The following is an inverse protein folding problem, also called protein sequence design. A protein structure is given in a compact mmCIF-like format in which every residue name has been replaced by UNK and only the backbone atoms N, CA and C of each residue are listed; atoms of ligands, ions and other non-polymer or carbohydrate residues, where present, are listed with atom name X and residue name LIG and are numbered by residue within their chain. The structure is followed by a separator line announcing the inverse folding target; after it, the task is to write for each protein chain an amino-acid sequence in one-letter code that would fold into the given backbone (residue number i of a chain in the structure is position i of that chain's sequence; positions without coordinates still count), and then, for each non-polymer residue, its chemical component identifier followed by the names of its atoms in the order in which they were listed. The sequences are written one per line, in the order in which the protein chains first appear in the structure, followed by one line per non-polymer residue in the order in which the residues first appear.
data_IF_334933847138
#
_entry.id   IF_334933847138
#
_cell.length_a   1.000
_cell.length_b   1.000
_cell.length_c   1.000
_cell.angle_alpha   90.00
_cell.angle_beta   90.00
_cell.angle_gamma   90.00
#
_symmetry.space_group_name_H-M   'P 1'
#
loop_
_entity.id
_entity.type
_entity.pdbx_description
1 polymer ?
#
# COMPACT_ATOMS: atom_id res chain seq x y z
N UNK A 1 -77.69 -10.94 43.87
CA UNK A 1 -77.37 -9.72 43.89
C UNK A 1 -76.28 -9.42 44.54
N UNK A 2 -75.33 -9.06 43.92
CA UNK A 2 -73.48 -8.37 44.74
C UNK A 2 -72.71 -9.31 45.16
N UNK A 3 -71.91 -10.21 43.91
CA UNK A 3 -70.57 -10.58 44.46
C UNK A 3 -69.72 -9.50 45.00
N UNK A 4 -69.40 -9.30 46.16
CA UNK A 4 -68.34 -8.29 46.80
C UNK A 4 -66.54 -8.57 46.18
N UNK A 5 -66.10 -8.01 45.20
CA UNK A 5 -64.95 -8.17 44.79
C UNK A 5 -64.10 -7.24 45.58
N UNK A 6 -62.95 -7.90 46.83
CA UNK A 6 -61.92 -7.19 47.23
C UNK A 6 -60.53 -7.46 46.46
N UNK A 7 -60.40 -6.15 46.27
CA UNK A 7 -59.12 -6.18 45.18
C UNK A 7 -57.69 -7.04 46.13
N UNK A 8 -56.94 -7.04 44.83
CA UNK A 8 -55.69 -8.23 44.56
C UNK A 8 -54.56 -7.54 45.42
N UNK A 9 -55.02 -5.99 45.92
CA UNK A 9 -53.58 -4.83 45.64
C UNK A 9 -53.54 -4.56 47.12
N UNK A 10 -54.87 -5.25 48.04
CA UNK A 10 -54.49 -4.71 49.70
C UNK A 10 -53.62 -5.99 50.46
N UNK A 11 -53.45 -7.25 49.68
CA UNK A 11 -52.79 -8.18 50.24
C UNK A 11 -51.38 -8.15 50.07
N UNK A 12 -51.22 -7.46 48.77
CA UNK A 12 -49.73 -6.98 48.77
C UNK A 12 -48.64 -5.92 49.60
N UNK A 13 -49.65 -5.02 49.60
CA UNK A 13 -49.35 -4.04 50.62
C UNK A 13 -48.86 -3.94 51.86
N UNK A 14 -49.86 -5.11 52.09
CA UNK A 14 -49.76 -5.84 53.78
C UNK A 14 -48.37 -6.56 53.87
N UNK A 15 -47.98 -7.21 52.85
CA UNK A 15 -46.95 -8.15 53.19
C UNK A 15 -45.89 -7.30 52.70
N UNK A 16 -45.76 -6.45 52.25
CA UNK A 16 -44.68 -5.53 51.42
C UNK A 16 -44.29 -4.69 53.01
N UNK A 17 -45.08 -4.16 54.12
CA UNK A 17 -44.92 -3.71 55.16
C UNK A 17 -44.55 -4.41 55.94
N UNK A 18 -45.03 -5.64 56.66
CA UNK A 18 -44.04 -6.40 57.31
C UNK A 18 -42.66 -6.84 56.85
N UNK A 19 -42.49 -7.04 55.77
CA UNK A 19 -41.22 -7.18 55.29
C UNK A 19 -40.24 -6.35 55.39
N UNK A 20 -40.89 -4.62 55.45
CA UNK A 20 -39.87 -4.00 55.70
C UNK A 20 -40.03 -3.70 57.71
N UNK A 21 -40.79 -3.18 57.53
CA UNK A 21 -40.76 -3.92 59.27
C UNK A 21 -39.05 -4.78 59.98
N UNK A 22 -40.34 -6.14 59.24
CA UNK A 22 -39.13 -7.24 60.05
C UNK A 22 -37.29 -6.75 59.33
N UNK A 23 -37.00 -5.77 58.44
CA UNK A 23 -35.72 -6.03 58.10
C UNK A 23 -35.19 -4.79 59.01
N UNK A 24 -36.04 -3.55 59.14
CA UNK A 24 -35.63 -2.50 60.17
C UNK A 24 -35.06 -3.17 61.35
N UNK A 25 -35.90 -4.13 62.15
CA UNK A 25 -35.77 -4.57 63.27
C UNK A 25 -34.51 -5.73 63.57
N UNK A 26 -34.10 -6.26 62.78
CA UNK A 26 -33.14 -6.59 62.12
C UNK A 26 -31.51 -6.07 62.27
N UNK A 27 -31.73 -4.52 61.70
CA UNK A 27 -30.92 -3.57 61.52
C UNK A 27 -30.08 -3.04 62.72
N UNK A 28 -31.24 -2.93 63.96
CA UNK A 28 -31.14 -2.34 65.19
C UNK A 28 -30.43 -3.18 66.20
N UNK A 29 -30.25 -4.94 66.10
CA UNK A 29 -29.65 -5.52 66.92
C UNK A 29 -28.52 -6.03 66.96
N UNK A 30 -27.67 -5.96 65.48
CA UNK A 30 -26.52 -6.15 65.10
C UNK A 30 -25.74 -4.62 64.83
N UNK A 31 -25.20 -4.33 65.86
CA UNK A 31 -24.55 -3.09 65.56
C UNK A 31 -23.67 -2.65 64.56
N UNK A 32 -24.12 -1.44 64.12
CA UNK A 32 -23.93 -0.59 62.82
C UNK A 32 -22.21 -1.49 62.49
N UNK A 33 -22.16 -2.64 61.10
CA UNK A 33 -20.95 -2.14 60.32
C UNK A 33 -21.11 -1.02 59.87
N UNK A 34 -20.16 -0.08 61.02
CA UNK A 34 -19.15 0.92 60.38
C UNK A 34 -18.32 0.62 59.16
N UNK A 35 -18.77 0.59 57.99
CA UNK A 35 -17.44 -0.40 56.81
C UNK A 35 -16.01 0.37 57.15
N UNK A 36 -15.18 -0.77 58.10
CA UNK A 36 -14.19 -0.59 58.35
C UNK A 36 -13.85 -0.60 56.49
N UNK A 37 -13.16 1.18 56.66
CA UNK A 37 -12.71 1.04 55.39
C UNK A 37 -11.62 -0.06 54.96
N UNK A 38 -11.75 -1.28 54.32
CA UNK A 38 -11.17 -2.05 53.80
C UNK A 38 -9.37 -2.13 53.76
N UNK A 39 -8.84 -2.58 55.30
CA UNK A 39 -7.63 -2.04 55.43
C UNK A 39 -6.74 -2.30 54.11
N UNK A 40 -6.21 -0.92 54.50
CA UNK A 40 -4.78 -0.85 53.42
C UNK A 40 -3.87 -1.52 53.67
N UNK A 41 -3.98 -2.82 52.40
CA UNK A 41 -2.94 -3.75 52.40
C UNK A 41 -1.10 -2.65 52.72
N UNK A 42 -1.18 -3.73 53.82
CA UNK A 42 0.58 -3.28 54.03
C UNK A 42 1.58 -3.13 53.00
N UNK A 43 1.46 -3.76 51.77
CA UNK A 43 2.48 -3.76 51.14
C UNK A 43 1.91 -2.12 50.03
N UNK A 44 1.59 -1.59 50.27
CA UNK A 44 0.90 -0.41 49.90
C UNK A 44 1.72 0.72 50.64
N UNK A 45 1.65 0.78 52.32
CA UNK A 45 2.37 1.25 52.87
C UNK A 45 3.93 0.78 53.14
N UNK A 46 4.08 -0.56 53.38
CA UNK A 46 5.72 -0.70 53.17
C UNK A 46 5.91 -1.67 52.41
N UNK A 47 7.26 -1.11 51.02
CA UNK A 47 7.50 -2.32 49.92
C UNK A 47 8.36 -3.56 51.01
N UNK A 48 7.21 -4.98 49.98
CA UNK A 48 7.92 -5.70 50.53
C UNK A 48 9.29 -6.28 50.02
N UNK A 49 10.17 -6.09 50.86
CA UNK A 49 11.59 -6.94 50.66
C UNK A 49 11.50 -8.22 50.34
N UNK A 50 11.98 -8.73 49.24
CA UNK A 50 12.03 -10.34 48.54
C UNK A 50 13.32 -10.45 48.24
N UNK A 51 14.17 -11.47 48.70
CA UNK A 51 15.38 -11.88 48.13
C UNK A 51 15.28 -12.79 46.76
N UNK A 52 15.81 -12.36 45.84
CA UNK A 52 15.91 -12.98 44.65
C UNK A 52 14.44 -12.44 43.88
N UNK A 53 13.96 -11.28 44.16
CA UNK A 53 12.83 -10.72 43.19
C UNK A 53 13.18 -9.14 43.23
N UNK A 54 13.02 -8.47 42.17
CA UNK A 54 12.88 -7.14 42.26
C UNK A 54 11.09 -6.89 42.66
N UNK A 55 10.76 -5.81 43.16
CA UNK A 55 9.08 -5.45 43.56
C UNK A 55 8.93 -4.12 43.33
N UNK A 56 8.39 -4.17 42.36
CA UNK A 56 7.27 -3.29 41.88
C UNK A 56 5.84 -2.68 42.35
N UNK A 57 5.78 -1.07 43.06
CA UNK A 57 4.62 -0.83 43.36
C UNK A 57 4.58 0.52 42.69
N UNK A 58 3.37 0.23 42.02
CA UNK A 58 2.45 1.41 41.04
C UNK A 58 1.47 2.23 41.93
N UNK A 59 1.29 3.43 41.87
CA UNK A 59 -0.19 3.78 42.29
C UNK A 59 -0.42 4.83 41.70
N UNK A 60 -2.09 4.85 40.82
CA UNK A 60 -2.65 5.84 40.31
C UNK A 60 -3.91 6.34 40.98
N UNK A 61 -4.85 8.03 41.10
CA UNK A 61 -5.39 8.71 40.97
C UNK A 61 -6.60 8.36 40.38
N UNK A 62 -7.59 7.72 40.89
CA UNK A 62 -8.73 7.72 40.37
C UNK A 62 -9.82 8.54 39.67
N UNK A 63 -9.10 9.89 39.87
CA UNK A 63 -10.27 10.95 39.03
C UNK A 63 -11.69 10.82 38.99
N UNK A 64 -11.98 11.72 37.50
CA UNK A 64 -13.31 11.09 36.71
C UNK A 64 -13.13 9.71 35.93
N UNK A 65 -11.95 9.14 35.96
CA UNK A 65 -11.66 8.00 34.87
C UNK A 65 -11.93 6.90 35.17
N UNK A 66 -12.46 5.88 33.97
CA UNK A 66 -13.14 4.36 34.26
C UNK A 66 -12.06 4.12 35.09
N UNK A 67 -12.34 3.20 36.30
CA UNK A 67 -11.00 2.07 37.04
C UNK A 67 -10.38 1.00 36.22
N UNK A 68 -10.36 0.46 34.92
CA UNK A 68 -9.71 0.23 34.25
C UNK A 68 -8.34 0.85 33.99
N UNK A 69 -8.81 2.10 33.46
CA UNK A 69 -7.06 3.37 32.95
C UNK A 69 -6.91 3.27 34.46
N UNK A 70 -7.37 3.45 35.40
CA UNK A 70 -6.86 4.18 36.83
C UNK A 70 -5.24 2.95 36.94
N UNK A 71 -6.11 1.78 36.56
CA UNK A 71 -5.36 0.53 37.47
C UNK A 71 -4.15 0.13 35.99
N UNK A 72 -4.55 0.41 34.66
CA UNK A 72 -3.32 0.30 33.70
C UNK A 72 -2.31 0.80 34.24
N UNK A 73 -2.37 2.59 34.56
CA UNK A 73 -2.03 3.73 35.03
C UNK A 73 -0.68 2.74 36.10
N UNK A 74 -1.79 2.58 37.00
CA UNK A 74 -0.66 1.97 38.17
C UNK A 74 -0.26 0.71 37.79
N UNK A 75 -0.86 -0.24 37.14
CA UNK A 75 0.59 -1.22 36.54
C UNK A 75 1.58 -0.75 35.80
N UNK A 76 1.63 0.11 34.98
CA UNK A 76 2.84 1.14 34.46
C UNK A 76 3.57 1.37 35.17
N UNK A 77 3.42 2.56 36.18
CA UNK A 77 4.23 3.08 37.78
C UNK A 77 5.10 1.52 38.23
N UNK A 78 4.01 0.58 38.09
CA UNK A 78 4.64 -0.67 39.27
C UNK A 78 5.78 -1.24 38.04
N UNK A 79 5.95 -1.24 36.80
CA UNK A 79 6.53 -1.79 36.45
C UNK A 79 8.12 -0.83 35.92
N UNK A 80 7.51 0.48 36.08
CA UNK A 80 8.76 1.29 35.81
C UNK A 80 9.25 1.05 36.75
N UNK A 81 8.93 1.13 38.58
CA UNK A 81 9.44 0.92 39.21
C UNK A 81 10.65 0.11 39.37
N UNK A 82 9.93 -1.55 38.72
CA UNK A 82 11.29 -2.59 38.69
C UNK A 82 12.11 -2.20 37.78
N UNK A 83 11.87 -1.63 36.61
CA UNK A 83 12.90 -1.50 35.99
C UNK A 83 14.27 -0.25 36.37
N UNK A 84 13.46 0.60 36.89
CA UNK A 84 14.67 1.38 37.43
C UNK A 84 15.63 0.70 38.73
N UNK A 85 15.07 -0.20 39.27
CA UNK A 85 15.91 -1.33 40.09
C UNK A 85 17.00 -1.60 38.97
N UNK A 86 16.51 -2.26 38.05
CA UNK A 86 17.19 -3.45 37.22
C UNK A 86 18.49 -2.42 36.39
N UNK A 87 18.47 -0.91 36.57
CA UNK A 87 19.24 0.23 35.96
C UNK A 87 18.88 -0.33 34.49
N UNK A 88 17.91 -0.80 33.96
CA UNK A 88 17.58 -0.66 32.98
C UNK A 88 17.00 0.59 32.35
N UNK A 89 17.71 1.71 31.45
CA UNK A 89 17.15 2.97 30.70
C UNK A 89 15.67 2.50 30.18
N UNK A 90 14.70 2.58 30.99
CA UNK A 90 13.61 2.81 30.67
C UNK A 90 13.26 4.15 29.58
N UNK A 91 13.09 4.08 28.72
CA UNK A 91 12.55 5.47 28.38
C UNK A 91 11.16 5.17 28.25
N UNK A 92 10.53 5.32 29.71
CA UNK A 92 9.57 5.57 29.79
C UNK A 92 9.33 6.83 30.38
N UNK A 93 8.58 7.13 29.08
CA UNK A 93 7.58 8.63 28.91
C UNK A 93 6.40 8.63 30.43
N UNK A 94 7.34 9.04 31.41
CA UNK A 94 6.49 8.81 32.66
C UNK A 94 7.00 10.08 33.04
N UNK A 95 7.28 10.94 32.70
CA UNK A 95 7.89 12.43 33.65
C UNK A 95 7.50 13.27 32.53
N UNK A 96 6.81 13.36 31.71
CA UNK A 96 6.46 14.70 31.05
C UNK A 96 4.77 14.60 30.46
N UNK A 97 3.73 14.70 32.59
CA UNK A 97 2.52 14.67 31.81
C UNK A 97 2.12 16.03 33.18
N UNK A 98 3.00 17.06 32.97
CA UNK A 98 2.78 18.25 33.91
C UNK A 98 2.78 19.64 32.99
N UNK A 99 2.64 19.47 31.27
CA UNK A 99 2.54 20.39 31.20
C UNK A 99 1.29 20.29 29.85
N UNK A 100 -0.11 21.11 29.74
CA UNK A 100 -0.95 20.99 29.09
C UNK A 100 -0.21 21.43 27.70
N UNK A 101 -1.47 21.01 26.23
CA UNK A 101 -1.53 21.95 25.51
C UNK A 101 -2.34 20.40 24.09
N UNK A 102 -3.39 21.50 23.61
CA UNK A 102 -5.02 21.01 23.93
C UNK A 102 -4.93 20.04 22.62
N UNK A 103 -4.27 19.29 21.77
CA UNK A 103 -4.86 18.61 20.45
C UNK A 103 -4.40 17.55 20.09
N UNK A 104 -2.83 16.98 20.55
CA UNK A 104 -2.41 15.71 20.18
C UNK A 104 -2.75 14.28 21.22
N UNK A 105 -3.71 14.62 21.86
CA UNK A 105 -4.21 13.05 22.59
C UNK A 105 -4.59 11.52 21.91
N UNK A 106 -4.51 11.94 20.67
CA UNK A 106 -4.67 10.23 20.02
C UNK A 106 -3.70 9.13 19.43
N UNK A 107 -2.86 10.42 18.59
CA UNK A 107 -1.56 9.55 18.08
C UNK A 107 -0.41 9.30 19.10
N UNK A 108 -0.25 10.46 20.10
CA UNK A 108 0.62 10.20 21.08
C UNK A 108 0.36 8.75 21.84
N UNK A 109 -1.09 8.78 22.02
CA UNK A 109 -1.34 6.97 23.04
C UNK A 109 -1.20 6.23 22.87
N UNK A 110 -1.13 5.68 21.22
CA UNK A 110 -1.03 4.63 20.63
C UNK A 110 0.78 4.20 20.63
N UNK A 111 1.24 5.33 20.46
CA UNK A 111 3.04 5.25 20.25
C UNK A 111 3.34 5.05 21.93
N UNK A 112 2.82 5.87 22.86
CA UNK A 112 3.67 5.83 24.33
C UNK A 112 3.25 4.63 25.19
N UNK A 113 2.10 3.65 24.02
CA UNK A 113 1.99 2.08 25.04
C UNK A 113 3.45 1.49 24.82
N UNK A 114 4.14 1.99 23.61
CA UNK A 114 4.83 0.81 22.85
C UNK A 114 6.57 0.92 23.21
N UNK A 115 7.43 1.05 23.72
CA UNK A 115 8.45 1.16 24.14
C UNK A 115 9.29 1.75 25.13
N UNK A 116 8.85 0.24 26.27
CA UNK A 116 10.03 -0.01 27.17
C UNK A 116 10.01 -1.51 26.99
N UNK A 117 10.65 -1.93 26.58
CA UNK A 117 11.21 -3.80 25.99
C UNK A 117 10.13 -4.60 26.50
N UNK A 118 9.00 -5.09 25.62
CA UNK A 118 8.38 -5.61 26.13
C UNK A 118 9.02 -7.44 26.38
N UNK A 119 9.92 -7.73 26.10
CA UNK A 119 11.11 -8.61 26.35
C UNK A 119 11.40 -7.96 27.59
N UNK A 120 11.61 -7.50 28.02
CA UNK A 120 12.49 -7.23 29.31
C UNK A 120 11.49 -7.51 30.48
N UNK A 121 10.17 -7.70 30.43
CA UNK A 121 9.27 -6.98 31.52
C UNK A 121 8.30 -8.40 31.27
N UNK A 122 8.34 -9.43 30.08
CA UNK A 122 7.65 -10.39 29.94
C UNK A 122 7.39 -11.11 31.16
N UNK A 123 8.56 -11.50 31.84
CA UNK A 123 8.48 -12.63 33.28
C UNK A 123 7.87 -11.58 34.62
N UNK A 124 7.24 -10.61 34.43
CA UNK A 124 7.02 -9.83 35.86
C UNK A 124 5.56 -10.25 36.26
N UNK A 125 4.92 -10.75 37.11
CA UNK A 125 3.90 -11.37 37.63
C UNK A 125 3.14 -10.40 38.60
N UNK A 126 2.12 -9.67 38.58
CA UNK A 126 1.07 -8.92 39.40
C UNK A 126 0.89 -9.89 40.54
N UNK A 127 1.13 -9.43 41.78
CA UNK A 127 0.91 -10.37 42.86
C UNK A 127 -0.43 -9.58 43.40
N UNK A 128 -0.51 -8.42 43.63
CA UNK A 128 -1.95 -7.12 44.13
C UNK A 128 -2.24 -6.97 43.11
N UNK A 129 -3.33 -6.41 43.50
CA UNK A 129 -4.16 -4.88 43.46
C UNK A 129 -5.03 -4.63 44.52
N UNK A 130 -4.62 -3.80 45.10
CA UNK A 130 -5.87 -2.84 45.89
C UNK A 130 -6.16 -1.66 45.33
N UNK A 131 -7.45 -1.00 45.05
CA UNK A 131 -8.53 0.34 44.76
C UNK A 131 -9.20 0.40 45.89
N UNK A 132 -8.78 1.94 46.87
CA UNK A 132 -9.66 2.66 47.37
C UNK A 132 -10.69 3.84 46.17
N UNK A 133 -10.83 4.47 47.27
CA UNK A 133 -12.38 5.44 46.98
C UNK A 133 -11.29 6.59 46.11
N UNK A 134 -10.21 7.07 46.08
CA UNK A 134 -9.53 8.12 45.86
C UNK A 134 -8.32 7.45 44.60
N UNK A 135 -7.63 6.02 45.01
CA UNK A 135 -6.22 5.46 43.77
C UNK A 135 -6.03 4.16 44.30
N UNK A 136 -5.31 3.77 43.02
CA UNK A 136 -5.42 2.56 43.06
C UNK A 136 -3.96 2.23 43.18
N UNK A 137 -3.41 0.93 43.68
CA UNK A 137 -2.27 0.72 43.82
C UNK A 137 -2.09 -0.68 42.94
N UNK A 138 -0.78 -1.19 42.65
CA UNK A 138 -0.43 -2.71 41.74
C UNK A 138 0.98 -3.03 42.61
N UNK A 139 1.21 -4.33 43.20
CA UNK A 139 2.29 -4.84 43.25
C UNK A 139 2.04 -6.20 42.03
N UNK A 140 3.87 -5.79 41.67
CA UNK A 140 4.12 -6.95 40.85
C UNK A 140 5.65 -7.20 41.24
N UNK A 141 5.87 -8.25 40.55
CA UNK A 141 7.34 -8.85 40.98
C UNK A 141 8.13 -9.33 39.93
N UNK A 142 9.24 -9.10 40.06
CA UNK A 142 10.29 -10.52 38.70
C UNK A 142 10.97 -10.80 39.09
N UNK A 143 11.08 -12.13 39.23
CA UNK A 143 12.56 -13.18 39.44
C UNK A 143 13.89 -12.66 38.92
N UNK A 144 14.91 -12.58 39.71
CA UNK A 144 15.79 -12.33 39.04
C UNK A 144 16.50 -13.33 38.48
N UNK A 145 16.25 -14.79 38.80
CA UNK A 145 17.22 -15.76 38.81
C UNK A 145 16.37 -16.42 37.24
N UNK A 146 15.04 -16.14 37.41
CA UNK A 146 14.06 -16.61 36.41
C UNK A 146 14.39 -16.02 35.44
N UNK A 147 14.87 -14.68 35.05
CA UNK A 147 15.38 -13.38 34.71
C UNK A 147 16.83 -13.37 33.90
N UNK A 148 17.38 -13.85 34.52
CA UNK A 148 19.32 -14.40 34.47
C UNK A 148 18.95 -15.61 33.06
N UNK A 149 18.51 -16.62 33.99
CA UNK A 149 18.29 -18.00 32.71
C UNK A 149 17.76 -17.48 31.61
N UNK A 150 16.49 -16.84 31.08
CA UNK A 150 15.59 -16.13 30.60
C UNK A 150 16.87 -15.54 29.16
N UNK A 151 17.75 -14.64 29.66
CA UNK A 151 18.65 -13.54 29.03
C UNK A 151 19.67 -14.43 28.49
N UNK A 152 19.85 -15.33 29.31
CA UNK A 152 20.82 -16.57 28.72
C UNK A 152 20.71 -17.52 27.89
N UNK A 153 19.47 -18.04 27.50
CA UNK A 153 18.48 -18.68 26.42
C UNK A 153 18.56 -17.97 25.55
N UNK A 154 17.93 -16.73 25.81
CA UNK A 154 18.23 -15.62 24.47
C UNK A 154 19.46 -15.10 23.98
N UNK A 155 20.45 -15.16 24.64
CA UNK A 155 21.65 -14.64 24.11
C UNK A 155 22.01 -16.30 23.44
N UNK A 156 22.50 -17.43 23.65
CA UNK A 156 22.62 -18.79 23.70
C UNK A 156 21.70 -19.31 22.05
N UNK A 157 20.34 -18.73 21.67
CA UNK A 157 19.64 -19.06 20.63
C UNK A 157 19.59 -17.89 19.70
N UNK A 158 20.01 -16.53 19.74
CA UNK A 158 20.65 -15.78 18.80
C UNK A 158 21.88 -15.90 18.32
N UNK A 159 22.47 -16.19 19.59
CA UNK A 159 24.09 -16.66 18.55
C UNK A 159 24.18 -18.45 17.66
N UNK A 160 23.56 -19.07 18.13
CA UNK A 160 23.03 -20.05 17.09
C UNK A 160 22.19 -20.01 15.95
N UNK A 161 21.29 -19.15 16.36
CA UNK A 161 20.86 -18.74 14.90
C UNK A 161 21.76 -17.51 13.89
N UNK A 162 22.47 -16.97 14.65
CA UNK A 162 23.60 -16.71 13.88
C UNK A 162 24.62 -17.17 13.10
N UNK A 163 25.32 -18.24 13.47
CA UNK A 163 26.32 -19.47 13.60
C UNK A 163 25.20 -19.89 12.35
N UNK A 164 23.94 -20.24 12.25
CA UNK A 164 22.97 -21.07 10.93
C UNK A 164 22.85 -19.94 10.18
N UNK A 165 22.97 -18.72 10.28
CA UNK A 165 22.73 -17.72 8.67
C UNK A 165 23.97 -17.34 8.04
N UNK A 166 25.16 -17.60 8.78
CA UNK A 166 26.58 -17.31 8.72
C UNK A 166 26.82 -18.73 7.77
N UNK A 167 26.67 -19.93 8.35
CA UNK A 167 27.14 -20.83 7.43
C UNK A 167 25.83 -21.07 6.06
N UNK A 168 24.81 -20.59 6.14
CA UNK A 168 24.15 -20.07 4.85
C UNK A 168 24.42 -19.57 4.36
N UNK A 169 24.94 -18.11 4.43
CA UNK A 169 25.69 -17.15 3.68
C UNK A 169 26.78 -17.30 3.12
N UNK A 170 27.37 -18.55 3.76
CA UNK A 170 29.00 -18.97 3.10
C UNK A 170 28.03 -20.19 1.92
N UNK A 171 27.47 -20.74 2.47
CA UNK A 171 26.97 -22.04 1.57
C UNK A 171 27.17 -21.82 0.08
N UNK A 172 28.12 -22.01 -1.08
CA UNK A 172 28.17 -22.39 -2.01
C UNK A 172 27.25 -22.86 -2.68
N UNK A 173 26.55 -23.45 -2.30
CA UNK A 173 25.10 -24.65 -3.25
C UNK A 173 23.37 -23.86 -2.95
N UNK A 174 23.64 -22.84 -2.01
CA UNK A 174 22.76 -22.07 -1.24
C UNK A 174 22.00 -21.43 -2.57
N UNK A 175 21.18 -20.97 -2.90
CA UNK A 175 20.17 -19.68 -3.84
C UNK A 175 21.38 -18.44 -3.64
N UNK A 176 21.36 -17.34 -4.12
CA UNK A 176 21.54 -16.34 -4.15
C UNK A 176 20.84 -15.51 -3.50
N UNK A 177 19.60 -15.75 -3.03
CA UNK A 177 18.07 -15.25 -2.61
C UNK A 177 18.67 -15.78 -1.18
N UNK A 178 18.39 -16.73 -1.32
CA UNK A 178 18.78 -17.72 0.32
C UNK A 178 19.75 -17.05 0.99
N UNK A 179 20.63 -17.30 0.46
CA UNK A 179 22.21 -16.59 1.10
C UNK A 179 22.16 -14.83 1.27
N UNK A 180 21.71 -14.19 0.47
CA UNK A 180 21.48 -12.73 0.69
C UNK A 180 20.48 -12.50 1.80
N UNK A 181 19.28 -13.48 2.25
CA UNK A 181 18.19 -13.39 3.26
C UNK A 181 18.97 -13.28 4.52
N UNK A 182 19.82 -14.40 4.10
CA UNK A 182 20.63 -15.02 5.43
C UNK A 182 21.50 -13.95 6.05
N UNK A 183 22.24 -13.39 5.22
CA UNK A 183 22.90 -12.08 5.39
C UNK A 183 22.35 -10.79 5.96
N UNK A 184 21.06 -10.61 5.53
CA UNK A 184 20.51 -9.48 6.03
C UNK A 184 20.27 -9.62 7.30
N UNK A 185 19.39 -11.21 7.54
CA UNK A 185 19.21 -11.90 8.84
C UNK A 185 20.45 -11.37 10.14
N UNK A 186 21.23 -12.23 9.49
CA UNK A 186 22.09 -11.63 10.06
C UNK A 186 23.21 -10.58 10.54
N UNK A 187 22.30 -9.35 9.61
CA UNK A 187 23.27 -8.00 9.70
C UNK A 187 22.09 -7.60 10.76
N UNK A 188 21.18 -7.98 11.53
CA UNK A 188 20.31 -7.68 12.03
C UNK A 188 20.17 -8.15 13.95
N UNK A 189 20.44 -9.58 13.90
CA UNK A 189 21.23 -10.39 15.01
C UNK A 189 22.77 -9.65 15.28
N UNK A 190 23.88 -9.51 14.49
CA UNK A 190 25.10 -9.21 15.16
C UNK A 190 24.86 -7.83 16.07
N UNK A 191 25.64 -8.05 17.10
CA UNK A 191 26.17 -6.62 18.00
C UNK A 191 26.94 -6.39 17.20
N UNK A 192 28.20 -6.58 16.10
CA UNK A 192 29.16 -6.34 15.29
C UNK A 192 28.54 -6.51 13.65
N UNK A 193 28.68 -5.73 12.90
CA UNK A 193 28.11 -6.24 11.67
C UNK A 193 29.04 -6.25 10.48
N UNK A 194 30.59 -6.46 11.15
CA UNK A 194 31.58 -6.50 10.52
C UNK A 194 32.17 -7.82 9.88
N UNK A 195 31.65 -8.95 10.83
CA UNK A 195 31.55 -10.56 10.39
C UNK A 195 30.41 -10.55 9.31
N UNK A 196 29.79 -10.22 9.35
CA UNK A 196 28.27 -10.60 8.46
C UNK A 196 28.52 -9.84 6.75
N UNK A 197 28.74 -8.41 7.05
CA UNK A 197 29.34 -7.84 5.61
C UNK A 197 30.41 -8.25 4.78
N UNK A 198 30.96 -8.69 5.07
CA UNK A 198 32.74 -9.02 4.49
C UNK A 198 32.04 -10.09 3.49
N UNK A 199 31.18 -11.08 3.85
CA UNK A 199 30.97 -12.50 3.07
C UNK A 199 30.00 -12.13 2.41
N UNK A 200 28.44 -10.86 3.27
CA UNK A 200 27.78 -10.57 2.20
C UNK A 200 27.90 -10.00 1.09
N UNK A 201 28.67 -9.22 1.00
CA UNK A 201 29.47 -8.38 -0.17
C UNK A 201 30.00 -9.22 -0.93
N UNK A 202 31.32 -10.43 -0.82
CA UNK A 202 31.46 -11.06 -1.22
C UNK A 202 31.01 -12.01 -1.60
N UNK A 203 29.41 -12.24 -1.44
CA UNK A 203 28.36 -13.30 -2.28
C UNK A 203 27.68 -12.06 -2.95
N UNK A 204 27.78 -10.82 -2.70
CA UNK A 204 26.81 -10.01 -3.56
C UNK A 204 27.53 -9.55 -4.80
N UNK A 205 28.66 -9.76 -4.84
CA UNK A 205 29.61 -9.44 -5.96
C UNK A 205 29.89 -10.62 -7.37
N UNK A 206 29.21 -11.89 -6.29
CA UNK A 206 29.43 -12.48 -7.38
C UNK A 206 27.93 -12.40 -8.18
N UNK A 207 26.99 -11.96 -7.84
CA UNK A 207 25.66 -12.07 -8.48
C UNK A 207 25.94 -10.27 -9.69
N UNK A 208 25.51 -11.56 -11.15
CA UNK A 208 25.56 -9.83 -12.01
C UNK A 208 23.89 -9.85 -12.47
N UNK A 209 23.07 -8.51 -13.58
CA UNK A 209 22.49 -8.68 -14.00
C UNK A 209 23.10 -8.10 -15.27
N UNK A 210 22.16 -8.78 -16.26
CA UNK A 210 22.62 -8.87 -17.73
C UNK A 210 21.80 -7.37 -17.62
N UNK A 211 22.20 -7.22 -19.27
CA UNK A 211 21.26 -6.17 -19.74
C UNK A 211 19.59 -6.23 -19.87
N UNK A 212 19.09 -5.15 -19.62
CA UNK A 212 17.92 -5.48 -19.81
C UNK A 212 17.24 -5.86 -21.44
N UNK A 213 16.03 -6.46 -21.63
CA UNK A 213 16.01 -6.65 -23.00
C UNK A 213 14.21 -6.15 -23.02
N UNK A 214 14.17 -5.84 -23.77
CA UNK A 214 12.34 -5.69 -24.57
C UNK A 214 12.17 -7.01 -25.36
N UNK A 215 11.06 -7.30 -24.83
CA UNK A 215 10.50 -8.94 -25.58
C UNK A 215 9.44 -8.35 -26.26
N UNK A 216 9.42 -7.02 -26.37
CA UNK A 216 8.35 -6.26 -26.84
C UNK A 216 7.16 -5.10 -26.14
N UNK A 217 6.35 -4.93 -26.30
CA UNK A 217 5.96 -4.41 -25.24
C UNK A 217 4.23 -4.73 -25.50
N UNK A 218 4.21 -5.29 -24.29
CA UNK A 218 4.25 -4.33 -22.79
C UNK A 218 5.19 -4.71 -22.10
N UNK A 219 6.26 -5.88 -22.44
CA UNK A 219 7.28 -6.44 -21.70
C UNK A 219 8.78 -6.17 -21.46
N UNK A 220 9.22 -6.41 -20.01
CA UNK A 220 10.85 -6.50 -20.17
C UNK A 220 11.22 -7.21 -19.23
N UNK A 221 12.56 -7.60 -19.85
CA UNK A 221 13.26 -8.81 -18.72
C UNK A 221 14.85 -8.80 -18.31
N UNK A 222 15.03 -8.99 -17.70
CA UNK A 222 16.37 -8.59 -16.98
C UNK A 222 16.51 -10.47 -16.56
N UNK A 223 18.18 -11.06 -16.55
CA UNK A 223 18.42 -11.98 -15.93
C UNK A 223 19.58 -11.42 -15.18
N UNK A 224 19.24 -12.36 -13.80
CA UNK A 224 20.37 -12.45 -12.95
C UNK A 224 21.09 -13.67 -12.83
N UNK A 225 22.49 -13.70 -12.69
CA UNK A 225 23.19 -14.82 -12.67
C UNK A 225 23.81 -14.60 -11.74
N UNK A 226 24.20 -15.68 -10.10
CA UNK A 226 25.04 -16.05 -9.62
C UNK A 226 26.06 -16.43 -10.06
N UNK A 227 27.29 -15.97 -10.00
CA UNK A 227 28.61 -16.71 -10.11
C UNK A 227 28.15 -17.55 -11.66
N UNK A 228 27.32 -16.90 -12.35
CA UNK A 228 27.50 -17.65 -14.06
C UNK A 228 26.14 -18.43 -14.04
N UNK A 229 25.70 -18.85 -12.71
CA UNK A 229 24.63 -19.64 -12.91
C UNK A 229 23.33 -18.77 -12.60
N UNK A 230 21.56 -19.12 -12.96
CA UNK A 230 20.46 -18.87 -12.61
C UNK A 230 20.55 -18.63 -11.63
N UNK A 231 20.12 -17.36 -10.75
CA UNK A 231 20.15 -16.70 -9.78
C UNK A 231 18.66 -16.77 -9.76
N UNK A 232 18.22 -17.92 -8.99
CA UNK A 232 16.29 -17.94 -8.44
C UNK A 232 16.37 -17.64 -7.35
N UNK A 233 14.78 -16.90 -7.70
CA UNK A 233 13.90 -16.17 -6.51
C UNK A 233 14.73 -14.84 -5.56
N UNK A 234 15.77 -14.22 -6.58
CA UNK A 234 15.85 -12.66 -6.18
C UNK A 234 15.11 -11.38 -6.63
N UNK A 235 14.73 -10.59 -5.15
CA UNK A 235 13.99 -9.44 -5.51
C UNK A 235 14.40 -8.93 -6.52
N UNK A 236 13.73 -8.35 -7.34
CA UNK A 236 14.60 -7.29 -8.66
C UNK A 236 13.55 -6.18 -8.88
N UNK A 237 13.86 -5.02 -8.58
CA UNK A 237 13.21 -3.73 -8.27
C UNK A 237 13.40 -3.27 -9.82
N UNK A 238 11.83 -2.63 -10.77
CA UNK A 238 12.05 -1.71 -11.58
C UNK A 238 11.72 -0.56 -11.21
N UNK A 239 12.32 0.61 -12.35
CA UNK A 239 12.08 1.56 -11.74
C UNK A 239 11.80 2.36 -13.03
N UNK A 240 10.84 3.24 -13.81
CA UNK A 240 10.45 3.55 -14.92
C UNK A 240 10.36 5.79 -14.88
N UNK A 241 11.73 6.14 -15.72
CA UNK A 241 11.77 7.62 -15.64
C UNK A 241 11.37 7.91 -17.33
N UNK A 242 10.64 8.71 -17.55
CA UNK A 242 9.68 9.54 -16.55
C UNK A 242 8.68 9.15 -15.89
N UNK A 243 8.03 9.63 -14.02
CA UNK A 243 7.26 8.92 -13.73
C UNK A 243 5.73 8.64 -14.34
N UNK A 244 5.45 9.46 -15.58
CA UNK A 244 3.92 9.04 -16.09
C UNK A 244 3.98 7.79 -16.44
N UNK A 245 4.94 7.19 -17.02
CA UNK A 245 5.08 5.34 -17.28
C UNK A 245 4.91 4.91 -15.81
N UNK A 246 4.10 3.61 -16.16
CA UNK A 246 4.40 2.87 -15.06
C UNK A 246 5.06 1.13 -15.64
N UNK A 247 5.57 0.61 -14.01
CA UNK A 247 6.51 -1.02 -14.55
C UNK A 247 5.79 -1.30 -13.27
N UNK A 248 5.98 -2.60 -13.25
CA UNK A 248 5.93 -3.60 -12.08
C UNK A 248 6.92 -3.19 -10.97
N UNK A 249 6.73 -2.79 -10.16
CA UNK A 249 7.69 -1.99 -9.32
C UNK A 249 8.60 -2.94 -8.86
N UNK A 250 8.20 -4.79 -8.68
CA UNK A 250 9.31 -5.64 -7.66
C UNK A 250 8.41 -7.31 -8.41
N UNK A 251 9.49 -7.46 -8.84
CA UNK A 251 9.53 -8.94 -9.50
C UNK A 251 10.29 -10.00 -8.68
N UNK A 252 10.30 -11.39 -8.39
CA UNK A 252 11.16 -12.35 -8.33
C UNK A 252 11.79 -13.05 -9.64
N UNK A 253 12.98 -13.36 -9.67
CA UNK A 253 13.69 -14.25 -10.99
C UNK A 253 12.98 -15.57 -10.67
N UNK A 254 12.87 -16.43 -11.93
CA UNK A 254 12.23 -17.93 -12.32
C UNK A 254 13.53 -18.72 -11.67
N UNK A 255 13.20 -19.60 -12.53
CA UNK A 255 14.13 -20.53 -12.53
C UNK A 255 15.56 -21.14 -13.17
N UNK A 256 15.30 -19.74 -14.17
CA UNK A 256 16.12 -19.58 -15.30
C UNK A 256 17.08 -17.88 -14.82
N UNK A 257 16.43 -17.44 -13.60
CA UNK A 257 17.31 -16.42 -13.11
C UNK A 257 16.61 -15.42 -13.74
N UNK A 258 15.27 -15.22 -14.29
CA UNK A 258 14.61 -14.29 -15.47
C UNK A 258 13.89 -13.44 -14.10
N UNK A 259 13.93 -12.60 -14.27
CA UNK A 259 12.49 -11.13 -14.03
C UNK A 259 12.01 -10.93 -14.97
N UNK A 260 10.85 -10.42 -14.98
CA UNK A 260 10.22 -10.31 -15.91
C UNK A 260 8.93 -9.14 -15.24
N UNK A 261 8.87 -8.02 -16.46
CA UNK A 261 8.40 -6.84 -15.23
C UNK A 261 7.01 -6.17 -16.87
N UNK A 262 5.84 -6.21 -16.44
CA UNK A 262 4.60 -5.52 -17.77
C UNK A 262 4.67 -4.18 -17.26
N UNK A 263 5.11 -3.09 -18.80
CA UNK A 263 5.24 -1.60 -18.66
C UNK A 263 3.07 -1.37 -19.33
N UNK A 264 3.06 -1.20 -17.79
CA UNK A 264 1.15 -0.84 -18.10
C UNK A 264 1.38 0.44 -19.22
N UNK A 265 2.12 1.34 -19.13
CA UNK A 265 2.02 2.51 -19.57
C UNK A 265 3.51 2.99 -19.71
N UNK A 266 3.71 3.24 -21.27
CA UNK A 266 5.00 3.80 -21.60
C UNK A 266 4.41 5.48 -22.57
N UNK A 267 5.45 6.35 -22.47
CA UNK A 267 5.05 7.72 -23.36
C UNK A 267 6.08 7.72 -23.66
N UNK A 268 6.24 7.56 -25.72
CA UNK A 268 7.37 8.40 -25.75
C UNK A 268 8.79 7.51 -25.55
N UNK A 269 10.49 7.51 -24.93
CA UNK A 269 11.70 6.67 -24.78
C UNK A 269 10.90 7.02 -23.27
N UNK A 270 11.37 5.58 -22.82
CA UNK A 270 11.92 5.93 -21.35
C UNK A 270 12.94 5.27 -20.74
N UNK A 271 13.18 5.86 -20.13
CA UNK A 271 14.69 4.94 -18.85
C UNK A 271 13.86 4.21 -17.82
N UNK A 272 14.06 2.81 -18.37
CA UNK A 272 14.33 1.52 -16.85
C UNK A 272 15.07 1.28 -16.55
N UNK A 273 15.18 1.06 -15.01
CA UNK A 273 16.01 0.81 -14.32
C UNK A 273 16.07 -0.46 -13.60
N UNK A 274 16.61 -1.64 -13.39
CA UNK A 274 16.68 -2.69 -12.85
C UNK A 274 17.38 -2.87 -11.51
N UNK A 275 17.10 -3.37 -10.38
CA UNK A 275 18.01 -3.20 -9.31
C UNK A 275 17.69 -4.74 -8.52
N UNK A 276 18.85 -4.77 -8.15
CA UNK A 276 18.47 -6.26 -7.13
C UNK A 276 18.24 -5.98 -5.69
N UNK A 277 16.85 -5.87 -5.22
CA UNK A 277 16.56 -5.06 -3.91
C UNK A 277 16.84 -6.20 -2.64
N UNK A 278 17.45 -6.12 -2.26
CA UNK A 278 17.98 -7.21 -0.81
C UNK A 278 17.31 -5.94 0.38
N UNK A 279 16.89 -5.01 0.22
CA UNK A 279 16.58 -4.63 1.10
C UNK A 279 14.87 -4.44 1.94
N UNK A 280 14.18 -5.39 0.75
CA UNK A 280 12.71 -5.87 1.28
C UNK A 280 13.19 -7.40 2.07
N UNK A 281 13.80 -7.53 2.23
CA UNK A 281 14.33 -8.80 3.17
C UNK A 281 14.14 -8.62 4.67
N UNK A 282 15.46 -6.95 4.97
CA UNK A 282 15.72 -6.40 6.42
C UNK A 282 16.40 -5.26 6.58
N UNK A 283 15.71 -4.17 7.39
CA UNK A 283 16.53 -2.81 7.34
C UNK A 283 17.63 -2.70 8.00
N UNK A 284 18.77 -2.72 7.02
CA UNK A 284 20.06 -2.75 6.95
C UNK A 284 20.09 -1.26 6.60
N UNK A 285 20.46 -0.33 6.55
CA UNK A 285 21.10 1.08 6.50
C UNK A 285 21.70 1.73 5.03
N UNK A 286 22.40 0.71 4.12
CA UNK A 286 22.62 0.69 3.45
C UNK A 286 22.79 -0.82 3.09
N UNK A 287 21.98 -1.53 2.06
CA UNK A 287 21.96 -2.46 1.62
C UNK A 287 22.66 -2.19 0.17
N UNK A 288 23.44 -3.47 -0.47
CA UNK A 288 24.77 -2.79 -1.60
C UNK A 288 22.96 -2.95 -2.36
N UNK A 289 23.27 -2.30 -3.58
CA UNK A 289 22.13 -2.30 -4.72
C UNK A 289 23.37 -2.41 -6.20
N UNK A 290 22.50 -3.35 -7.03
CA UNK A 290 23.59 -3.59 -8.40
C UNK A 290 22.15 -3.15 -9.06
N UNK A 291 22.19 -2.32 -10.08
CA UNK A 291 21.44 -1.88 -10.67
C UNK A 291 21.92 -2.17 -12.66
N UNK A 292 21.63 -2.49 -13.51
CA UNK A 292 20.69 -2.15 -14.95
C UNK A 292 20.26 -0.86 -15.31
N UNK A 293 20.27 0.19 -15.82
CA UNK A 293 19.49 0.57 -16.92
C UNK A 293 19.82 0.79 -18.23
N UNK A 294 18.38 0.66 -18.97
CA UNK A 294 18.49 1.18 -20.39
C UNK A 294 17.46 1.77 -20.99
N UNK A 295 17.50 2.28 -22.34
CA UNK A 295 15.73 2.93 -22.57
C UNK A 295 15.01 1.86 -23.04
N UNK A 296 13.81 2.41 -23.32
CA UNK A 296 12.75 1.31 -23.83
C UNK A 296 12.30 2.24 -24.68
N UNK A 297 11.69 1.91 -25.66
CA UNK A 297 10.85 3.04 -26.28
C UNK A 297 9.64 2.40 -26.77
N UNK A 298 8.85 3.22 -27.04
CA UNK A 298 7.47 3.04 -27.44
C UNK A 298 7.62 2.08 -29.09
N UNK A 299 7.31 1.01 -29.38
CA UNK A 299 7.10 0.62 -30.83
C UNK A 299 6.54 0.98 -31.01
N UNK A 300 6.80 2.59 -32.62
CA UNK A 300 6.41 2.76 -32.96
C UNK A 300 5.48 1.86 -34.10
N UNK A 301 4.30 1.64 -34.04
CA UNK A 301 3.13 0.92 -34.73
C UNK A 301 3.50 1.90 -36.11
N UNK A 302 4.24 1.36 -37.41
CA UNK A 302 4.02 2.17 -38.64
C UNK A 302 2.72 1.90 -38.99
N UNK A 303 2.29 3.12 -40.05
CA UNK A 303 0.62 2.68 -40.15
C UNK A 303 0.84 3.52 -41.63
N UNK A 304 0.03 2.20 -42.67
CA UNK A 304 0.20 2.68 -44.16
C UNK A 304 -1.22 3.41 -44.21
N UNK A 305 -1.17 4.59 -44.30
CA UNK A 305 -3.02 5.23 -44.85
C UNK A 305 -3.04 5.53 -45.87
N UNK A 306 -4.42 4.68 -46.48
CA UNK A 306 -4.35 5.19 -47.67
C UNK A 306 -6.03 5.70 -47.62
N UNK A 307 -6.13 7.24 -48.76
CA UNK A 307 -7.54 8.10 -48.24
C UNK A 307 -8.29 8.01 -50.20
N UNK A 308 -9.22 7.10 -50.03
CA UNK A 308 -9.81 7.78 -51.43
C UNK A 308 -10.99 8.87 -51.12
N UNK A 309 -11.42 9.52 -51.53
CA UNK A 309 -11.80 10.86 -51.18
C UNK A 309 -11.50 11.81 -52.63
N UNK A 310 -12.72 12.47 -53.04
CA UNK A 310 -12.83 13.59 -53.73
C UNK A 310 -11.12 14.48 -53.97
N UNK A 311 -10.78 14.64 -54.94
CA UNK A 311 -9.30 14.92 -55.38
C UNK A 311 -9.38 16.36 -55.02
N UNK A 312 -10.61 17.35 -55.07
CA UNK A 312 -10.28 18.82 -54.55
C UNK A 312 -10.08 18.57 -52.98
N UNK A 313 -10.54 17.42 -52.52
CA UNK A 313 -10.58 17.70 -50.98
C UNK A 313 -9.56 16.83 -50.36
N UNK A 314 -8.95 15.79 -51.11
CA UNK A 314 -7.56 14.93 -50.83
C UNK A 314 -6.42 15.34 -50.08
N UNK A 315 -5.57 16.91 -50.49
CA UNK A 315 -4.79 17.21 -49.54
C UNK A 315 -5.02 17.27 -48.29
N UNK A 316 -6.08 18.06 -47.88
CA UNK A 316 -6.42 18.64 -46.89
C UNK A 316 -6.55 17.62 -45.88
N UNK A 317 -7.33 16.52 -46.44
CA UNK A 317 -7.88 15.86 -45.34
C UNK A 317 -6.83 14.66 -45.37
N UNK A 318 -5.99 14.05 -46.06
CA UNK A 318 -5.03 13.73 -46.08
C UNK A 318 -3.69 13.61 -44.50
N UNK A 319 -3.99 15.52 -44.88
CA UNK A 319 -2.68 16.09 -43.72
C UNK A 319 -3.54 15.58 -42.38
N UNK A 320 -4.92 16.33 -42.24
CA UNK A 320 -5.80 15.74 -40.65
C UNK A 320 -5.63 14.66 -40.31
N UNK A 321 -6.03 13.91 -41.32
CA UNK A 321 -6.16 12.20 -40.35
C UNK A 321 -4.68 11.66 -40.28
N UNK A 322 -3.39 12.18 -40.74
CA UNK A 322 -2.04 12.05 -41.05
C UNK A 322 -2.29 12.33 -39.35
N UNK A 323 -2.06 13.84 -39.11
CA UNK A 323 -1.78 14.60 -38.07
C UNK A 323 -2.63 13.77 -36.88
N UNK A 324 -3.56 13.18 -36.97
CA UNK A 324 -4.72 12.93 -35.68
C UNK A 324 -3.66 11.50 -35.49
N UNK A 325 -3.95 10.49 -36.08
CA UNK A 325 -3.04 9.33 -36.12
C UNK A 325 -1.52 9.02 -35.64
N UNK A 326 -0.76 10.19 -36.04
CA UNK A 326 0.55 10.69 -35.45
C UNK A 326 0.27 10.88 -34.33
N UNK A 327 -0.38 11.76 -33.58
CA UNK A 327 -1.02 11.94 -32.47
C UNK A 327 -1.74 10.75 -31.55
N UNK A 328 -1.92 9.87 -31.91
CA UNK A 328 -2.30 8.45 -31.52
C UNK A 328 -1.39 7.71 -31.34
N UNK A 329 -0.45 8.39 -31.84
CA UNK A 329 1.02 7.16 -31.65
C UNK A 329 1.64 6.24 -32.72
N UNK A 330 0.71 6.69 -33.96
CA UNK A 330 1.28 5.87 -35.50
C UNK A 330 2.06 6.45 -36.07
N UNK A 331 3.46 6.01 -36.73
CA UNK A 331 4.19 6.70 -37.63
C UNK A 331 3.48 6.36 -39.00
N UNK A 332 3.41 7.57 -39.90
CA UNK A 332 2.60 7.01 -40.82
C UNK A 332 3.99 7.19 -42.11
N UNK A 333 3.71 5.95 -42.75
CA UNK A 333 4.49 5.63 -44.16
C UNK A 333 4.04 5.50 -45.08
N UNK A 334 4.75 5.78 -46.27
CA UNK A 334 3.98 6.20 -47.34
C UNK A 334 3.94 5.01 -47.91
N UNK A 335 4.49 3.74 -47.84
CA UNK A 335 4.70 2.48 -48.74
C UNK A 335 4.17 1.39 -47.65
N UNK A 336 3.56 0.15 -48.22
CA UNK A 336 2.70 -0.24 -47.47
C UNK A 336 3.41 -1.56 -47.08
N UNK A 337 4.77 -1.66 -47.68
CA UNK A 337 5.77 -2.74 -46.99
C UNK A 337 6.59 -2.90 -46.10
N UNK A 338 6.54 -1.25 -45.41
CA UNK A 338 7.52 -1.18 -44.29
C UNK A 338 6.00 -0.32 -43.04
N UNK A 339 4.99 -0.51 -43.15
CA UNK A 339 3.84 -0.56 -42.80
C UNK A 339 3.26 -2.13 -41.93
N UNK A 340 3.47 -2.05 -40.42
CA UNK A 340 2.89 -3.01 -39.73
C UNK A 340 1.57 -3.22 -39.89
N UNK A 341 0.68 -2.05 -40.42
CA UNK A 341 -1.20 -1.81 -40.13
C UNK A 341 -1.00 -1.24 -41.67
N UNK A 342 -2.27 -1.62 -42.28
CA UNK A 342 -2.91 -0.58 -43.53
C UNK A 342 -4.31 -0.22 -43.53
N UNK A 343 -4.27 0.88 -42.99
CA UNK A 343 -5.53 1.94 -42.59
C UNK A 343 -5.83 2.65 -44.20
N UNK A 344 -7.15 2.09 -44.30
CA UNK A 344 -7.80 2.75 -45.44
C UNK A 344 -9.48 3.11 -45.54
N UNK A 345 -9.22 4.51 -45.36
CA UNK A 345 -10.21 5.23 -44.84
C UNK A 345 -10.60 5.78 -46.67
N UNK A 346 -12.21 5.42 -46.72
CA UNK A 346 -13.16 5.51 -47.60
C UNK A 346 -14.26 7.08 -47.27
N UNK A 347 -14.24 8.25 -47.92
CA UNK A 347 -14.98 9.54 -47.60
C UNK A 347 -16.05 9.20 -49.05
N UNK A 348 -16.92 9.01 -48.87
CA UNK A 348 -18.29 9.24 -49.95
C UNK A 348 -19.00 10.98 -49.72
N UNK A 349 -18.64 11.84 -50.14
CA UNK A 349 -19.35 12.72 -50.46
C UNK A 349 -20.42 12.53 -50.94
N UNK A 350 -21.57 13.21 -50.14
CA UNK A 350 -23.19 13.23 -51.23
C UNK A 350 -23.05 14.36 -51.59
N UNK A 351 -23.91 14.45 -53.08
CA UNK A 351 -24.28 16.09 -53.44
C UNK A 351 -24.21 16.89 -52.34
N UNK A 352 -23.62 18.04 -52.94
CA UNK A 352 -23.88 19.33 -51.86
C UNK A 352 -25.00 20.06 -52.67
N UNK A 353 -26.36 20.55 -51.21
CA UNK A 353 -27.04 21.03 -51.25
C UNK A 353 -27.01 22.56 -51.23
N UNK A 354 -27.37 23.44 -51.84
CA UNK A 354 -26.68 25.15 -51.80
C UNK A 354 -28.47 25.93 -51.01
N UNK A 355 -28.21 26.83 -50.52
CA UNK A 355 -29.82 27.16 -49.76
C UNK A 355 -29.30 28.24 -48.61
N UNK A 356 -29.85 29.25 -49.65
CA UNK A 356 -28.64 30.72 -48.74
C UNK A 356 -27.61 30.84 -49.20
N UNK A 357 -27.04 30.56 -50.07
CA UNK A 357 -25.33 31.13 -49.97
C UNK A 357 -24.67 29.89 -49.47
N UNK A 358 -25.68 29.29 -48.21
CA UNK A 358 -24.77 28.40 -47.60
C UNK A 358 -24.80 26.59 -48.29
N UNK A 359 -23.36 26.18 -47.96
CA UNK A 359 -23.32 24.40 -48.71
C UNK A 359 -23.72 23.61 -47.52
N UNK A 360 -24.43 22.69 -47.90
CA UNK A 360 -24.39 21.86 -46.82
C UNK A 360 -24.13 20.22 -47.65
N UNK A 361 -23.56 19.67 -46.80
CA UNK A 361 -22.59 18.43 -47.61
C UNK A 361 -23.12 17.13 -46.59
N UNK A 362 -23.21 15.82 -46.86
CA UNK A 362 -23.05 14.83 -45.92
C UNK A 362 -21.97 13.89 -46.50
N UNK A 363 -20.96 13.53 -45.28
CA UNK A 363 -20.27 12.66 -45.59
C UNK A 363 -20.50 11.21 -45.27
N UNK A 364 -20.29 10.33 -45.76
CA UNK A 364 -20.01 8.79 -45.41
C UNK A 364 -18.94 8.31 -45.14
N UNK A 365 -18.55 7.78 -44.05
CA UNK A 365 -17.49 7.72 -43.39
C UNK A 365 -17.05 6.53 -43.29
N UNK A 366 -15.85 5.19 -44.40
CA UNK A 366 -15.63 4.26 -44.10
C UNK A 366 -14.77 3.94 -43.62
N UNK A 367 -13.95 3.51 -42.71
CA UNK A 367 -12.84 2.84 -42.52
C UNK A 367 -13.03 1.16 -41.92
N UNK A 368 -11.57 1.17 -42.54
CA UNK A 368 -10.80 -0.39 -42.90
C UNK A 368 -9.37 -0.20 -42.48
N UNK A 369 -9.40 -1.28 -41.24
CA UNK A 369 -8.11 -1.77 -40.54
C UNK A 369 -7.90 -3.17 -40.90
N UNK A 370 -6.52 -3.15 -41.55
CA UNK A 370 -5.44 -4.35 -41.96
C UNK A 370 -4.39 -4.48 -41.19
N UNK A 371 -4.44 -5.68 -40.62
CA UNK A 371 -3.16 -6.65 -40.53
C UNK A 371 -2.24 -7.35 -41.61
N UNK A 372 -0.87 -7.01 -41.47
CA UNK A 372 -0.52 -8.24 -42.29
C UNK A 372 -1.49 -8.42 -43.77
N UNK A 373 -2.12 -8.02 -43.99
CA UNK A 373 -3.41 -7.82 -45.46
C UNK A 373 -4.59 -8.52 -44.75
N UNK A 374 -4.62 -8.70 -43.60
CA UNK A 374 -6.12 -9.28 -43.00
C UNK A 374 -7.10 -8.19 -42.87
N UNK A 375 -8.15 -8.12 -42.71
CA UNK A 375 -9.27 -7.04 -42.06
C UNK A 375 -9.70 -7.42 -40.66
N UNK A 376 -8.50 -6.59 -39.77
CA UNK A 376 -9.17 -6.76 -38.52
C UNK A 376 -10.60 -6.13 -38.10
N UNK A 377 -10.55 -4.96 -38.67
CA UNK A 377 -11.87 -4.01 -38.64
C UNK A 377 -12.50 -3.19 -39.90
N UNK A 378 -13.46 -3.22 -40.12
CA UNK A 378 -14.35 -2.17 -40.97
C UNK A 378 -15.27 -1.78 -40.43
N UNK A 379 -15.55 -0.45 -40.62
CA UNK A 379 -16.96 0.37 -40.17
C UNK A 379 -17.87 0.57 -41.02
N UNK A 380 -18.81 0.25 -40.98
CA UNK A 380 -19.78 1.13 -41.89
C UNK A 380 -20.19 2.51 -41.80
N UNK A 381 -19.97 3.55 -42.69
CA UNK A 381 -20.52 4.36 -42.81
C UNK A 381 -21.34 5.13 -41.72
N UNK A 382 -20.59 6.58 -40.47
CA UNK A 382 -20.71 7.66 -40.01
C UNK A 382 -21.46 8.47 -41.37
N UNK A 383 -22.80 8.73 -40.97
CA UNK A 383 -23.04 10.02 -42.11
C UNK A 383 -22.82 11.30 -41.25
N UNK A 384 -21.98 12.06 -40.76
CA UNK A 384 -21.76 13.02 -41.16
C UNK A 384 -22.19 14.39 -41.54
N UNK A 385 -23.19 15.46 -41.10
CA UNK A 385 -23.63 16.94 -41.84
C UNK A 385 -22.28 17.95 -41.36
N UNK A 386 -21.86 18.78 -42.29
CA UNK A 386 -21.61 20.28 -42.38
C UNK A 386 -21.73 21.09 -43.33
N UNK A 387 -21.66 22.03 -42.48
CA UNK A 387 -22.01 23.20 -43.27
C UNK A 387 -20.93 24.38 -43.54
N UNK A 388 -21.11 25.63 -44.35
CA UNK A 388 -20.35 26.05 -45.10
C UNK A 388 -20.28 27.34 -45.99
N UNK A 389 -19.44 28.38 -45.74
CA UNK A 389 -19.58 28.70 -47.43
C UNK A 389 -19.67 28.83 -48.53
N UNK A 390 -18.51 27.76 -48.62
CA UNK A 390 -17.81 27.08 -49.53
C UNK A 390 -17.61 25.72 -49.44
N UNK A 391 -17.86 24.90 -50.66
CA UNK A 391 -17.95 23.17 -50.63
C UNK A 391 -17.11 22.49 -49.63
N UNK A 392 -15.46 23.24 -49.69
CA UNK A 392 -14.62 22.83 -49.04
C UNK A 392 -14.72 23.01 -47.38
N UNK A 393 -15.04 24.19 -47.32
CA UNK A 393 -15.48 24.48 -45.92
C UNK A 393 -16.57 23.95 -44.68
N UNK A 394 -17.88 23.74 -45.91
CA UNK A 394 -18.72 22.33 -45.25
C UNK A 394 -18.26 20.87 -45.01
N UNK A 395 -17.23 21.14 -45.89
CA UNK A 395 -16.57 19.11 -45.88
C UNK A 395 -15.91 19.44 -44.38
N UNK A 396 -14.46 20.55 -44.17
CA UNK A 396 -14.00 20.62 -43.20
C UNK A 396 -14.95 20.73 -41.67
N UNK A 397 -15.62 21.39 -41.72
CA UNK A 397 -17.11 21.56 -40.50
C UNK A 397 -17.89 20.43 -40.73
N UNK A 398 -17.73 19.43 -41.35
CA UNK A 398 -18.40 17.91 -40.91
C UNK A 398 -17.52 16.91 -39.96
N UNK A 399 -16.18 17.36 -40.43
CA UNK A 399 -15.66 16.19 -39.57
C UNK A 399 -14.89 16.95 -38.72
N UNK A 400 -15.06 17.98 -38.26
CA UNK A 400 -15.15 18.96 -37.08
C UNK A 400 -15.94 18.35 -36.08
N UNK A 401 -16.78 18.45 -36.73
CA UNK A 401 -18.02 18.05 -35.86
C UNK A 401 -18.39 17.09 -34.47
N UNK A 402 -18.31 17.17 -33.44
CA UNK A 402 -17.91 16.45 -32.61
C UNK A 402 -19.71 15.60 -31.84
N UNK A 403 -19.43 14.63 -31.79
CA UNK A 403 -20.13 13.64 -31.38
C UNK A 403 -20.94 13.26 -32.84
N UNK A 404 -20.44 13.05 -33.91
CA UNK A 404 -20.72 12.45 -34.85
C UNK A 404 -20.70 10.35 -33.97
N UNK A 405 -21.88 10.13 -34.26
CA UNK A 405 -22.73 8.98 -33.20
C UNK A 405 -21.41 7.74 -33.35
N UNK A 406 -21.36 7.32 -32.17
CA UNK A 406 -20.38 5.90 -31.80
C UNK A 406 -21.17 4.87 -33.16
N UNK A 407 -20.37 4.42 -34.19
CA UNK A 407 -21.08 2.43 -34.00
C UNK A 407 -20.05 1.62 -33.65
N UNK A 408 -20.22 0.77 -33.03
CA UNK A 408 -19.58 -0.38 -32.38
C UNK A 408 -20.08 -1.47 -33.76
N UNK A 409 -18.52 -2.12 -34.28
CA UNK A 409 -18.35 -3.11 -35.13
C UNK A 409 -17.50 -4.26 -34.34
N UNK A 410 -18.15 -5.33 -34.87
CA UNK A 410 -17.93 -6.50 -34.37
C UNK A 410 -17.33 -7.39 -35.17
N UNK A 411 -16.21 -7.64 -35.24
CA UNK A 411 -15.20 -8.83 -35.98
C UNK A 411 -15.20 -10.12 -35.56
N UNK A 412 -15.61 -11.34 -35.84
CA UNK A 412 -15.10 -12.50 -34.73
C UNK A 412 -15.99 -12.96 -33.54
N UNK A 413 -16.95 -12.14 -33.60
CA UNK A 413 -17.68 -12.27 -32.42
C UNK A 413 -17.15 -11.75 -31.69
N UNK A 414 -15.95 -10.80 -31.43
CA UNK A 414 -15.48 -9.96 -30.34
C UNK A 414 -15.82 -8.58 -30.53
N UNK A 415 -15.95 -7.84 -29.31
CA UNK A 415 -16.28 -6.37 -29.36
C UNK A 415 -14.75 -5.67 -29.18
N UNK A 416 -14.67 -4.50 -30.20
CA UNK A 416 -13.70 -3.87 -30.13
C UNK A 416 -13.88 -2.80 -30.31
N UNK A 417 -13.76 -1.63 -28.78
CA UNK A 417 -14.15 0.04 -29.33
C UNK A 417 -12.99 0.48 -29.80
N UNK A 418 -12.95 1.69 -30.75
CA UNK A 418 -11.92 2.26 -30.98
C UNK A 418 -12.86 3.54 -30.56
N UNK A 419 -12.40 4.24 -30.08
CA UNK A 419 -12.20 5.74 -29.59
C UNK A 419 -11.15 6.79 -30.49
N UNK A 420 -12.05 7.38 -31.13
CA UNK A 420 -10.88 8.69 -31.43
C UNK A 420 -11.65 9.82 -30.73
N UNK A 421 -10.87 10.40 -29.89
CA UNK A 421 -10.87 11.49 -28.97
C UNK A 421 -10.26 12.66 -29.65
N UNK A 422 -10.77 13.63 -29.44
CA UNK A 422 -10.05 15.03 -29.91
C UNK A 422 -9.45 15.10 -28.52
N UNK A 423 -8.27 15.89 -28.97
CA UNK A 423 -7.27 16.48 -28.15
C UNK A 423 -8.12 17.68 -27.28
N UNK A 424 -8.62 17.92 -25.88
CA UNK A 424 -8.38 19.41 -25.41
C UNK A 424 -7.80 20.26 -25.91
N UNK A 425 -7.92 21.28 -26.64
CA UNK A 425 -7.13 22.61 -26.12
C UNK A 425 -7.84 23.27 -25.19
N UNK A 426 -6.71 23.62 -23.94
CA UNK A 426 -6.66 24.20 -23.05
C UNK A 426 -6.60 25.56 -23.59
N UNK A 427 -7.85 26.36 -24.15
CA UNK A 427 -7.66 27.61 -24.17
C UNK A 427 -7.31 28.41 -22.64
N UNK A 428 -5.88 28.81 -22.75
CA UNK A 428 -5.80 30.13 -21.86
C UNK A 428 -6.47 31.17 -21.83
N UNK A 429 -7.08 31.67 -21.32
CA UNK A 429 -7.95 33.14 -21.36
C UNK A 429 -6.87 34.24 -20.67
N UNK A 430 -6.58 34.57 -21.60
CA UNK A 430 -6.05 35.96 -21.57
C UNK A 430 -7.14 36.61 -21.05
N UNK A 431 -7.23 37.41 -19.71
CA UNK A 431 -8.07 38.49 -19.55
C UNK A 431 -7.04 39.56 -20.05
N UNK A 432 -7.22 40.50 -21.11
CA UNK A 432 -7.18 42.19 -20.88
C UNK A 432 -8.03 42.61 -20.36
N UNK A 433 -8.50 43.68 -19.42
CA UNK A 433 -8.91 44.97 -19.04
C UNK A 433 -7.78 45.36 -17.97
#
# INVERSE_FOLDING_TARGET
MKRGRRSRTEDLMSKVWTYLATRCAMIALVGDPTPALADVPDWVTERPQQSGYAVGIGGAETGEDALSIVRHRATAAALADIAAQLQIDVVSAAAHSAAEDDDGFTSSYESTTRIASSAALQDVKIVATWCGEQNCWVYARLDLRQREASLRENADRRRQRLEELLERLADPSSSAAVALAAGAEAASLADDNTLVMAPWLQRFAGITLTGIEQLGTPAIEVIALDRGLPAIGLPVRFAISPSTSRVDPLVWTDGEGRARATIEALHGSATVTACIDVAVAVAVPSPPRRCVTTIVDQPRRRAHLELTVDPTAQPVLQAEVAAMLTAGGLDIVTRTDTASLSINVNLRVSPVTVTGGIHFTRIDVAVAVADRGETIHATTASRIRGAGLTRGEAIVTALRTPGAGLLEATTHGRRVRVRVAPRRSVLSGGSSS
#
